data_IF_381906636187
#
_entry.id   IF_381906636187
#
_cell.length_a   1.000
_cell.length_b   1.000
_cell.length_c   1.000
_cell.angle_alpha   90.00
_cell.angle_beta   90.00
_cell.angle_gamma   90.00
#
_symmetry.space_group_name_H-M   'P 1'
#
loop_
_entity.id
_entity.type
_entity.pdbx_description
1 polymer ?
#
# COMPACT_ATOMS: atom_id res chain seq x y z
N UNK A 1 -6.98 8.33 8.72
CA UNK A 1 -6.53 7.36 9.93
C UNK A 1 -5.25 7.49 10.50
N UNK A 2 -4.84 6.72 11.29
CA UNK A 2 -3.45 7.14 12.41
C UNK A 2 -3.04 5.66 12.47
N UNK A 3 -1.46 5.62 12.06
CA UNK A 3 -0.65 4.56 12.03
C UNK A 3 0.05 4.79 13.06
N UNK A 4 0.09 4.25 14.59
CA UNK A 4 1.09 4.30 15.72
C UNK A 4 2.46 4.95 15.50
N UNK A 5 3.27 4.41 14.57
CA UNK A 5 4.50 4.24 13.97
C UNK A 5 4.94 5.63 13.00
N UNK A 6 4.00 5.79 11.94
CA UNK A 6 4.43 6.82 10.84
C UNK A 6 3.61 7.60 11.08
N UNK A 7 2.80 7.91 11.48
CA UNK A 7 1.51 9.28 11.27
C UNK A 7 0.49 9.13 12.56
N UNK A 8 1.43 9.31 13.91
CA UNK A 8 0.25 8.53 15.14
C UNK A 8 0.04 10.03 15.39
N UNK A 9 -1.41 10.13 16.39
CA UNK A 9 -2.00 11.36 16.56
C UNK A 9 -1.31 12.14 17.44
N UNK A 10 -1.65 13.74 17.24
CA UNK A 10 -0.34 14.18 18.63
C UNK A 10 -1.40 14.36 20.03
N UNK A 11 -1.89 13.66 20.00
CA UNK A 11 -2.40 13.10 21.56
C UNK A 11 -2.97 11.80 21.16
N UNK A 12 -2.31 10.56 22.28
CA UNK A 12 -2.86 8.99 22.18
C UNK A 12 -4.16 9.20 22.51
N UNK A 13 -5.05 8.06 21.11
CA UNK A 13 -6.46 7.64 21.68
C UNK A 13 -7.48 9.05 21.14
N UNK A 14 -7.25 10.58 20.62
CA UNK A 14 -7.56 11.24 20.02
C UNK A 14 -7.48 11.77 18.84
N UNK A 15 -7.96 12.07 17.92
CA UNK A 15 -8.69 12.96 16.61
C UNK A 15 -8.03 13.87 16.59
N UNK A 16 -6.99 14.62 16.11
CA UNK A 16 -6.39 16.12 15.93
C UNK A 16 -7.28 16.46 15.36
N UNK A 17 -8.28 16.13 14.13
CA UNK A 17 -9.09 17.46 13.48
C UNK A 17 -10.51 17.75 14.24
N UNK A 18 -10.93 16.56 14.58
CA UNK A 18 -12.45 16.83 16.00
C UNK A 18 -12.44 15.98 17.16
N UNK A 19 -11.42 16.18 17.73
CA UNK A 19 -11.02 15.60 18.78
C UNK A 19 -11.89 14.48 19.52
N UNK A 20 -12.41 13.56 18.30
CA UNK A 20 -13.09 12.20 19.02
C UNK A 20 -12.22 11.28 19.56
N UNK A 21 -12.46 10.19 19.82
CA UNK A 21 -11.82 8.99 20.29
C UNK A 21 -11.47 8.16 18.86
N UNK A 22 -10.23 8.06 18.71
CA UNK A 22 -9.54 7.30 17.93
C UNK A 22 -9.38 5.38 18.20
N UNK A 23 -10.34 4.69 17.77
CA UNK A 23 -10.16 3.22 17.80
C UNK A 23 -9.64 2.34 16.74
N UNK A 24 -8.80 1.18 17.20
CA UNK A 24 -8.34 0.53 16.48
C UNK A 24 -9.83 -0.26 15.13
N UNK A 25 -9.04 -0.29 14.15
CA UNK A 25 -10.76 -0.72 13.21
C UNK A 25 -11.41 -2.25 13.39
N UNK A 26 -12.24 -2.84 13.03
CA UNK A 26 -12.33 -4.61 13.00
C UNK A 26 -11.39 -4.60 12.24
N UNK A 27 -11.14 -4.57 11.27
CA UNK A 27 -11.03 -5.33 9.78
C UNK A 27 -9.39 -4.99 9.81
N UNK A 28 -8.31 -4.46 11.28
CA UNK A 28 -6.96 -4.23 11.15
C UNK A 28 -6.74 -5.32 12.38
N UNK A 29 -7.82 -6.81 12.70
CA UNK A 29 -7.32 -7.59 13.43
C UNK A 29 -6.09 -8.59 12.63
N UNK A 30 -5.47 -9.48 13.29
CA UNK A 30 -4.67 -10.24 12.31
C UNK A 30 -5.31 -11.24 11.33
N UNK A 31 -6.49 -11.69 11.97
CA UNK A 31 -7.16 -12.81 11.31
C UNK A 31 -7.67 -12.29 9.90
N UNK A 32 -8.30 -10.99 10.21
CA UNK A 32 -8.91 -10.21 8.57
C UNK A 32 -7.75 -9.85 8.11
N UNK A 33 -6.79 -9.36 8.31
CA UNK A 33 -5.40 -9.01 7.40
C UNK A 33 -4.72 -9.92 6.86
N UNK A 34 -5.05 -11.53 7.48
CA UNK A 34 -4.39 -12.96 7.29
C UNK A 34 -5.50 -12.99 6.21
N UNK A 35 -6.57 -13.30 6.32
CA UNK A 35 -7.86 -13.63 5.41
C UNK A 35 -7.74 -12.79 4.06
N UNK A 36 -7.46 -11.19 3.94
CA UNK A 36 -7.11 -10.64 3.18
C UNK A 36 -6.24 -11.26 2.29
N UNK A 37 -5.07 -11.29 2.60
CA UNK A 37 -3.62 -11.47 1.60
C UNK A 37 -4.14 -13.00 1.10
N UNK A 38 -4.56 -13.95 1.92
CA UNK A 38 -5.12 -15.36 1.55
C UNK A 38 -6.36 -14.53 -0.04
N UNK A 39 -7.17 -14.14 -0.29
CA UNK A 39 -8.14 -13.88 -0.91
C UNK A 39 -7.49 -12.90 -2.13
N UNK A 40 -6.47 -11.96 -1.39
CA UNK A 40 -5.66 -11.12 -2.30
C UNK A 40 -4.50 -12.32 -3.28
N UNK A 41 -4.25 -13.48 -2.84
CA UNK A 41 -3.16 -14.13 -3.41
C UNK A 41 -3.98 -15.17 -4.22
N UNK A 42 -5.42 -15.79 -4.10
CA UNK A 42 -6.20 -16.41 -4.50
C UNK A 42 -6.74 -15.50 -6.29
N UNK A 43 -7.36 -14.10 -5.79
CA UNK A 43 -7.99 -13.63 -7.27
C UNK A 43 -7.54 -12.31 -7.23
N UNK A 44 -6.54 -11.94 -6.72
CA UNK A 44 -5.98 -10.62 -7.52
C UNK A 44 -4.46 -10.63 -8.01
N UNK A 45 -3.72 -11.60 -7.79
CA UNK A 45 -2.34 -11.60 -7.79
C UNK A 45 -2.50 -12.49 -9.65
N UNK A 46 -3.39 -13.76 -9.69
CA UNK A 46 -3.16 -13.84 -11.02
C UNK A 46 -3.53 -13.20 -12.51
N UNK A 47 -4.00 -11.75 -11.63
CA UNK A 47 -4.52 -10.28 -12.61
C UNK A 47 -3.48 -10.01 -13.17
N UNK A 48 -2.40 -10.25 -12.38
CA UNK A 48 -1.15 -9.23 -12.74
C UNK A 48 -0.12 -10.30 -13.38
N UNK A 49 -0.22 -11.89 -13.31
CA UNK A 49 0.48 -12.60 -14.27
C UNK A 49 -0.06 -12.44 -15.62
N UNK A 50 -1.63 -11.84 -16.08
CA UNK A 50 -1.69 -11.76 -17.29
C UNK A 50 -1.30 -10.23 -17.51
N UNK A 51 -1.27 -9.55 -16.61
CA UNK A 51 -0.46 -8.26 -17.31
C UNK A 51 0.50 -8.25 -17.54
N UNK A 52 1.97 -8.83 -17.21
CA UNK A 52 3.25 -9.32 -16.97
C UNK A 52 3.49 -10.46 -18.52
N UNK A 53 2.60 -11.14 -18.75
CA UNK A 53 2.87 -11.81 -19.86
C UNK A 53 2.19 -11.21 -21.57
N UNK A 54 1.57 -9.93 -20.83
CA UNK A 54 1.75 -8.35 -22.35
C UNK A 54 2.95 -7.67 -22.61
N UNK A 55 3.51 -7.86 -21.48
CA UNK A 55 4.66 -6.61 -20.76
C UNK A 55 3.93 -5.71 -20.53
N UNK A 56 3.28 -5.33 -20.09
CA UNK A 56 2.29 -4.00 -19.73
C UNK A 56 2.39 -3.71 -17.93
N UNK A 57 3.27 -4.21 -17.55
CA UNK A 57 3.60 -3.74 -16.10
C UNK A 57 4.99 -3.23 -15.71
N UNK A 58 4.89 -2.59 -14.76
CA UNK A 58 6.26 -1.83 -13.91
C UNK A 58 6.07 -2.13 -13.24
N UNK A 59 6.97 -2.91 -12.20
CA UNK A 59 6.72 -3.11 -10.63
C UNK A 59 7.29 -1.99 -9.69
N UNK A 60 6.95 -1.85 -8.82
CA UNK A 60 7.27 -0.62 -7.96
C UNK A 60 7.67 -1.30 -6.61
N UNK A 61 8.79 -0.95 -5.59
CA UNK A 61 8.79 -1.86 -4.12
C UNK A 61 8.04 -0.38 -3.46
N UNK A 62 7.02 -0.31 -2.57
CA UNK A 62 6.41 0.31 -2.34
C UNK A 62 6.87 0.85 -0.29
N UNK A 63 8.03 0.29 -0.47
CA UNK A 63 8.89 0.29 0.87
C UNK A 63 9.73 1.83 0.74
N UNK A 64 9.46 2.36 2.22
CA UNK A 64 9.70 3.83 2.48
C UNK A 64 9.28 5.22 2.23
N UNK A 65 9.06 6.11 2.57
CA UNK A 65 8.25 7.30 2.65
C UNK A 65 7.12 7.56 1.32
N UNK A 66 5.95 7.98 1.42
CA UNK A 66 5.16 8.20 0.71
C UNK A 66 5.96 9.17 -0.48
N UNK A 67 6.78 9.81 -0.20
CA UNK A 67 7.31 10.88 -1.39
C UNK A 67 8.46 9.85 -2.44
N UNK A 68 9.14 9.09 -1.53
CA UNK A 68 10.46 8.12 -2.22
C UNK A 68 9.37 7.22 -3.19
N UNK A 69 7.98 6.86 -2.61
CA UNK A 69 7.39 5.44 -3.61
C UNK A 69 6.66 6.71 -4.66
N UNK A 70 6.14 7.59 -4.35
CA UNK A 70 5.85 8.66 -5.53
C UNK A 70 6.06 8.76 -6.84
N UNK A 71 7.85 9.19 -6.64
CA UNK A 71 8.73 9.52 -7.46
C UNK A 71 9.06 8.43 -8.14
N UNK A 72 9.70 7.04 -7.78
CA UNK A 72 9.39 5.90 -8.56
C UNK A 72 8.46 5.74 -9.47
N UNK A 73 7.31 6.06 -8.53
CA UNK A 73 5.73 5.66 -10.02
C UNK A 73 6.11 6.46 -10.89
N UNK A 74 6.26 8.41 -10.60
CA UNK A 74 6.31 9.06 -11.69
C UNK A 74 6.85 8.64 -12.86
N UNK A 75 8.49 8.27 -12.13
CA UNK A 75 9.44 8.09 -13.02
C UNK A 75 9.06 6.45 -13.83
N UNK A 76 8.33 5.57 -13.40
CA UNK A 76 8.38 4.55 -13.72
C UNK A 76 7.49 5.09 -15.32
N UNK A 77 6.15 5.68 -14.90
CA UNK A 77 5.05 6.34 -15.79
C UNK A 77 5.72 6.93 -17.28
N UNK A 78 6.77 7.78 -16.42
CA UNK A 78 7.17 8.86 -17.55
C UNK A 78 8.22 8.14 -18.51
N UNK A 79 8.75 7.20 -17.97
CA UNK A 79 9.86 6.25 -18.88
C UNK A 79 9.35 5.62 -20.14
N UNK A 80 7.77 5.37 -19.96
CA UNK A 80 7.63 4.30 -20.71
C UNK A 80 7.68 2.82 -20.89
N UNK A 81 8.58 2.52 -19.61
CA UNK A 81 9.50 1.13 -19.67
C UNK A 81 8.49 0.30 -19.03
N UNK A 82 8.53 -0.74 -19.79
CA UNK A 82 7.90 -2.48 -18.69
C UNK A 82 9.01 -3.02 -18.30
N UNK A 83 8.76 -3.41 -17.00
CA UNK A 83 9.89 -4.09 -16.19
C UNK A 83 9.86 -3.70 -14.99
N UNK A 84 10.44 -4.57 -14.19
CA UNK A 84 10.34 -4.87 -12.78
C UNK A 84 11.45 -3.11 -12.89
N UNK A 85 11.43 -2.19 -11.92
CA UNK A 85 12.07 -1.22 -11.52
C UNK A 85 13.42 -1.68 -10.36
N UNK A 86 13.89 -2.38 -10.45
CA UNK A 86 14.87 -2.98 -9.12
C UNK A 86 15.92 -1.65 -8.84
N UNK A 87 15.76 -1.56 -7.81
CA UNK A 87 17.17 -0.41 -7.19
C UNK A 87 18.09 -0.56 -7.48
#
# INVERSE_FOLDING_TARGET
PYNLESDPPSKTGICDRCGGPVAVRNDDKPEAVANRMKVYQELTAPVLDYYRSHGNVAEIVATGSPDEVFEKLSQAIRSGKSGVMAN
#
